data_IF_430091069201
#
_entry.id   IF_430091069201
#
_cell.length_a   1.000
_cell.length_b   1.000
_cell.length_c   1.000
_cell.angle_alpha   90.00
_cell.angle_beta   90.00
_cell.angle_gamma   90.00
#
_symmetry.space_group_name_H-M   'P 1'
#
loop_
_entity.id
_entity.type
_entity.pdbx_description
1 polymer ?
#
# COMPACT_ATOMS: atom_id res chain seq x y z
N UNK A 1 -3.12 14.60 15.76
CA UNK A 1 -3.32 14.77 14.40
C UNK A 1 -2.26 15.60 13.35
N UNK A 2 -1.78 16.50 14.56
CA UNK A 2 -0.20 17.26 14.53
C UNK A 2 1.04 16.56 13.98
N UNK A 3 1.41 16.03 15.09
CA UNK A 3 2.75 15.11 15.17
C UNK A 3 2.57 13.55 13.80
N UNK A 4 1.33 13.22 13.30
CA UNK A 4 1.01 12.48 12.44
C UNK A 4 1.36 13.26 11.01
N UNK A 5 1.03 14.45 10.53
CA UNK A 5 1.52 15.23 9.41
C UNK A 5 3.16 15.07 9.57
N UNK A 6 3.74 15.75 10.83
CA UNK A 6 5.11 15.35 10.71
C UNK A 6 5.68 14.48 10.65
N UNK A 7 5.16 13.20 11.57
CA UNK A 7 6.56 12.03 11.48
C UNK A 7 5.64 10.88 10.53
N UNK A 8 4.28 10.87 9.85
CA UNK A 8 3.67 10.07 8.72
C UNK A 8 3.16 8.92 9.61
N UNK A 9 3.91 8.45 11.22
CA UNK A 9 3.42 7.49 11.62
C UNK A 9 2.26 7.11 12.24
N UNK A 10 1.98 6.28 12.42
CA UNK A 10 0.84 5.33 13.13
C UNK A 10 0.68 5.51 14.51
N UNK A 11 2.20 5.15 15.48
CA UNK A 11 2.84 5.35 16.77
C UNK A 11 2.55 6.67 17.28
N UNK A 12 2.33 7.82 16.36
CA UNK A 12 1.62 8.73 17.22
C UNK A 12 0.69 9.00 18.18
N UNK A 13 -0.13 8.06 17.57
CA UNK A 13 -2.17 7.62 18.42
C UNK A 13 -1.87 6.38 19.61
N UNK A 14 -2.15 6.83 20.62
CA UNK A 14 -1.88 5.34 21.56
C UNK A 14 -3.48 4.79 21.33
N UNK A 15 -3.46 3.54 21.83
CA UNK A 15 -3.91 2.64 22.16
C UNK A 15 -4.00 1.57 20.21
N UNK A 16 -3.34 2.23 19.30
CA UNK A 16 -3.21 0.99 18.11
C UNK A 16 -2.35 0.16 18.28
N UNK A 17 -2.24 -0.56 17.12
CA UNK A 17 -1.16 -1.74 16.48
C UNK A 17 0.15 -0.14 16.06
N UNK A 18 1.23 -0.87 16.98
CA UNK A 18 2.64 -0.53 16.48
C UNK A 18 2.91 -0.72 14.88
N UNK A 19 3.62 0.25 14.36
CA UNK A 19 3.74 0.27 12.80
C UNK A 19 4.46 -0.78 12.41
N UNK A 20 5.51 -1.03 12.84
CA UNK A 20 6.45 -2.07 13.04
C UNK A 20 5.73 -3.03 12.71
N UNK A 21 4.80 -3.60 13.68
CA UNK A 21 3.93 -5.27 13.68
C UNK A 21 2.76 -4.76 12.61
N UNK A 22 2.86 -4.18 11.99
CA UNK A 22 1.44 -3.72 11.13
C UNK A 22 2.28 -3.70 9.86
N UNK A 23 2.60 -3.49 9.68
CA UNK A 23 4.39 -3.23 8.41
C UNK A 23 4.64 -4.65 8.20
N UNK A 24 5.18 -5.86 9.31
CA UNK A 24 5.54 -6.69 9.13
C UNK A 24 4.34 -7.74 8.93
N UNK A 25 3.52 -7.73 9.43
CA UNK A 25 1.77 -8.02 8.95
C UNK A 25 1.70 -8.56 7.46
N UNK A 26 1.52 -7.18 7.13
CA UNK A 26 1.09 -6.65 6.07
C UNK A 26 2.13 -7.57 4.66
N UNK A 27 3.26 -7.06 5.10
CA UNK A 27 4.62 -7.70 4.22
C UNK A 27 4.49 -9.58 4.31
N UNK A 28 4.05 -10.04 5.24
CA UNK A 28 4.10 -11.65 5.54
C UNK A 28 3.19 -11.70 4.70
N UNK A 29 1.61 -11.25 5.41
CA UNK A 29 0.45 -11.53 4.38
C UNK A 29 0.47 -11.27 2.53
N UNK A 30 1.21 -10.48 2.42
CA UNK A 30 1.41 -9.83 0.47
C UNK A 30 2.04 -10.91 -0.19
N UNK A 31 3.10 -10.80 0.50
CA UNK A 31 4.81 -11.55 0.15
C UNK A 31 4.70 -13.54 -0.20
N UNK A 32 3.58 -13.94 1.45
CA UNK A 32 2.96 -14.98 1.32
C UNK A 32 2.13 -15.89 0.27
N UNK A 33 1.08 -14.64 -0.44
CA UNK A 33 0.22 -14.90 -1.87
C UNK A 33 1.21 -14.76 -2.95
N UNK A 34 2.12 -14.01 -3.01
CA UNK A 34 3.12 -13.77 -4.01
C UNK A 34 3.56 -15.15 -4.18
N UNK A 35 4.14 -16.13 -3.01
CA UNK A 35 5.08 -17.40 -3.67
C UNK A 35 4.46 -18.17 -3.91
N UNK A 36 2.63 -18.05 -3.54
CA UNK A 36 1.54 -19.19 -3.77
C UNK A 36 1.20 -19.21 -5.29
N UNK A 37 1.48 -18.41 -5.92
CA UNK A 37 1.02 -17.38 -7.15
C UNK A 37 2.07 -17.26 -8.14
N UNK A 38 3.11 -18.30 -8.43
CA UNK A 38 4.19 -17.90 -9.45
C UNK A 38 3.61 -17.53 -11.14
N UNK A 39 3.68 -16.48 -11.36
CA UNK A 39 3.54 -15.84 -12.97
C UNK A 39 2.33 -15.70 -12.91
N UNK A 40 1.44 -15.15 -12.53
CA UNK A 40 -0.13 -15.02 -12.19
C UNK A 40 -0.23 -13.66 -11.85
N UNK A 41 -1.54 -13.11 -12.05
CA UNK A 41 -2.27 -12.27 -11.60
C UNK A 41 -2.88 -11.79 -10.60
N UNK A 42 -2.48 -11.56 -9.19
CA UNK A 42 -2.93 -11.53 -8.24
C UNK A 42 -3.73 -9.90 -8.10
N UNK A 43 -5.13 -9.77 -7.59
CA UNK A 43 -5.61 -8.57 -6.93
C UNK A 43 -5.79 -8.56 -5.43
N UNK A 44 -5.76 -7.96 -5.07
CA UNK A 44 -5.43 -7.83 -3.10
C UNK A 44 -6.27 -6.46 -3.47
N UNK A 45 -7.55 -6.46 -2.80
CA UNK A 45 -8.82 -5.52 -2.20
C UNK A 45 -8.24 -5.21 -0.62
N UNK A 46 -7.55 -3.91 -0.35
CA UNK A 46 -7.17 -3.65 0.54
C UNK A 46 -7.49 -2.28 1.07
N UNK A 47 -7.16 -1.50 1.97
CA UNK A 47 -7.55 -0.37 2.77
C UNK A 47 -5.92 0.77 2.24
N UNK A 48 -6.10 1.91 2.54
CA UNK A 48 -5.03 2.96 2.02
C UNK A 48 -3.69 2.45 3.11
N UNK A 49 -4.03 1.99 4.41
CA UNK A 49 -2.91 1.68 5.23
C UNK A 49 -2.35 0.54 4.94
N UNK A 50 -2.26 -0.15 4.35
CA UNK A 50 -2.15 -1.59 3.49
C UNK A 50 -0.99 -1.10 2.52
N UNK A 51 -1.71 -0.45 1.60
CA UNK A 51 -1.08 -0.21 0.53
C UNK A 51 0.03 0.72 0.61
N UNK A 52 0.42 1.94 1.62
CA UNK A 52 1.28 2.66 2.26
C UNK A 52 2.40 1.39 2.89
N UNK A 53 1.59 0.91 3.47
CA UNK A 53 2.79 -0.33 4.21
C UNK A 53 3.90 -1.10 3.34
N UNK A 54 3.10 -1.73 2.45
CA UNK A 54 3.55 -2.53 1.36
C UNK A 54 4.60 -1.63 0.52
N UNK A 55 3.96 -0.19 -0.08
CA UNK A 55 4.78 0.49 -0.97
C UNK A 55 6.01 1.46 -0.17
N UNK A 56 6.26 1.41 1.42
CA UNK A 56 6.89 2.11 1.66
C UNK A 56 8.24 0.85 2.27
N UNK A 57 8.04 -0.36 2.42
CA UNK A 57 8.79 -1.31 2.84
C UNK A 57 9.73 -1.43 1.21
N UNK A 58 8.91 -1.23 -0.11
CA UNK A 58 9.26 -1.41 -1.51
C UNK A 58 10.49 -0.25 -1.78
N UNK A 59 10.27 0.89 -1.20
CA UNK A 59 10.46 2.13 -1.54
C UNK A 59 11.69 2.39 0.18
N UNK A 60 11.56 1.68 0.81
CA UNK A 60 12.75 1.72 1.43
C UNK A 60 12.40 2.97 2.43
N UNK A 61 11.29 3.25 2.58
CA UNK A 61 10.56 4.57 3.27
C UNK A 61 10.29 4.22 4.86
N UNK A 62 10.94 5.41 5.51
CA UNK A 62 10.53 5.50 6.45
C UNK A 62 9.08 6.08 7.95
N UNK A 63 8.40 5.77 6.83
CA UNK A 63 6.63 6.33 7.38
C UNK A 63 5.72 5.42 6.45
N UNK A 64 4.65 5.51 7.26
CA UNK A 64 4.07 4.46 7.25
C UNK A 64 2.31 5.25 6.24
N UNK A 65 2.32 6.49 5.61
CA UNK A 65 1.52 6.95 5.06
C UNK A 65 2.09 8.48 4.36
N UNK A 66 3.31 7.49 2.75
CA UNK A 66 3.31 8.74 2.05
C UNK A 66 2.32 9.41 1.32
N UNK A 67 1.68 8.68 0.73
CA UNK A 67 0.51 9.24 0.14
C UNK A 67 -0.81 9.26 0.39
N UNK A 68 -2.14 9.59 -0.07
CA UNK A 68 -3.18 9.56 -0.13
C UNK A 68 -3.82 8.76 -1.22
N UNK A 69 -3.99 7.21 -0.91
CA UNK A 69 -4.48 6.25 -1.91
C UNK A 69 -6.29 6.85 -2.10
N UNK A 70 -6.63 7.31 -3.58
CA UNK A 70 -8.36 7.16 -3.41
C UNK A 70 -8.95 5.85 -3.82
N UNK A 71 -10.11 6.21 -3.21
CA UNK A 71 -11.37 5.56 -3.03
C UNK A 71 -11.35 4.37 -4.68
N UNK A 72 -11.19 3.04 -4.69
CA UNK A 72 -11.38 2.27 -5.66
C UNK A 72 -10.19 2.36 -6.02
N UNK A 73 -8.99 3.33 -6.24
CA UNK A 73 -8.15 3.49 -7.26
C UNK A 73 -7.04 2.05 -7.16
N UNK A 74 -6.82 1.78 -8.25
CA UNK A 74 -5.30 0.65 -8.95
C UNK A 74 -4.07 1.29 -8.69
N UNK A 75 -3.10 0.18 -8.21
CA UNK A 75 -1.53 0.50 -8.18
C UNK A 75 -1.02 -1.01 -8.53
N UNK A 76 -0.41 -1.27 -9.38
CA UNK A 76 0.22 -1.78 -9.92
C UNK A 76 1.67 -2.58 -9.56
N UNK A 77 2.19 -3.45 -8.99
CA UNK A 77 3.21 -3.72 -9.32
C UNK A 77 3.88 -5.13 -9.59
N UNK A 78 5.06 -4.60 -10.24
CA UNK A 78 5.62 -6.25 -11.23
C UNK A 78 6.68 -6.82 -10.27
N UNK A 79 6.44 -8.31 -10.16
CA UNK A 79 7.12 -8.91 -9.08
C UNK A 79 8.00 -9.91 -10.12
N UNK A 80 9.19 -10.01 -9.96
CA UNK A 80 9.74 -11.09 -10.81
C UNK A 80 11.53 -11.27 -10.35
N UNK A 81 11.97 -12.36 -10.69
CA UNK A 81 13.67 -12.12 -10.18
C UNK A 81 14.10 -11.64 -8.72
N UNK A 82 12.80 -11.50 -7.78
CA UNK A 82 13.31 -11.34 -6.20
C UNK A 82 13.41 -9.73 -6.47
N UNK A 83 12.91 -9.30 -7.21
CA UNK A 83 12.44 -7.53 -7.49
C UNK A 83 11.05 -7.28 -7.57
N UNK A 84 10.48 -6.18 -7.28
CA UNK A 84 9.51 -5.42 -6.80
C UNK A 84 9.16 -4.01 -7.87
N UNK A 85 8.95 -4.07 -8.50
CA UNK A 85 9.07 -2.44 -9.25
C UNK A 85 7.44 -2.36 -9.10
N UNK A 86 7.40 -0.86 -8.80
CA UNK A 86 5.84 0.12 -9.34
C UNK A 86 6.24 0.12 -10.61
N UNK A 87 4.87 0.28 -11.01
CA UNK A 87 4.41 0.56 -11.97
C UNK A 87 3.44 1.92 -12.10
N UNK A 88 2.18 1.72 -11.70
CA UNK A 88 1.47 2.69 -11.75
C UNK A 88 0.96 2.30 -10.08
N UNK A 89 0.42 3.70 -9.46
CA UNK A 89 0.11 4.85 -8.25
C UNK A 89 -1.07 5.26 -8.60
N UNK A 90 -2.34 5.10 -7.65
CA UNK A 90 -3.19 6.00 -7.76
C UNK A 90 -3.78 6.27 -9.49
N UNK A 91 -3.51 4.99 -9.81
CA UNK A 91 -4.80 5.32 -11.45
C UNK A 91 -5.88 4.75 -11.20
N UNK A 92 -6.73 5.64 -11.90
CA UNK A 92 -8.40 6.14 -11.41
C UNK A 92 -8.77 6.62 -13.05
N UNK A 93 -8.27 5.85 -14.01
CA UNK A 93 -8.61 6.61 -15.73
C UNK A 93 -9.92 5.68 -15.68
N UNK A 94 -10.38 4.51 -15.26
CA UNK A 94 -11.52 3.82 -15.07
C UNK A 94 -12.40 4.57 -15.19
N UNK A 95 -12.08 5.07 -13.11
CA UNK A 95 -13.41 5.52 -12.62
C UNK A 95 -13.54 6.36 -13.17
N UNK A 96 -12.68 7.71 -13.89
CA UNK A 96 -13.38 8.58 -14.78
C UNK A 96 -13.67 8.50 -16.07
N UNK A 97 -13.47 7.83 -16.94
CA UNK A 97 -14.50 7.32 -17.69
C UNK A 97 -15.99 7.05 -17.69
N UNK A 98 -15.88 6.26 -16.26
CA UNK A 98 -17.47 5.63 -15.81
C UNK A 98 -17.78 7.04 -15.01
N UNK A 99 -17.26 8.04 -14.91
CA UNK A 99 -18.25 9.53 -14.20
C UNK A 99 -18.07 9.31 -12.35
N UNK A 100 -17.02 8.21 -11.84
CA UNK A 100 -17.34 7.86 -10.29
C UNK A 100 -16.14 8.17 -9.49
N UNK A 101 -15.67 9.49 -10.12
CA UNK A 101 -14.42 10.33 -8.96
C UNK A 101 -15.26 10.70 -8.06
N UNK A 102 -14.54 10.96 -6.40
CA UNK A 102 -15.29 11.20 -5.35
C UNK A 102 -14.40 12.14 -4.65
N UNK A 103 -13.14 12.52 -4.86
CA UNK A 103 -12.29 13.25 -4.38
C UNK A 103 -12.59 14.71 -4.38
#
# INVERSE_FOLDING_TARGET
>A
RERFVQTQKWDVYPHTERSLDFRRRVGWAIESALVTHPGETIVIACHGGVINAYLSEILGLDVDMFFRPYHASSHRILFGQGRRVIDTLNDEAYLAAEGLLTH
#
